data_IF_813150417095
#
_entry.id   IF_813150417095
#
_cell.length_a   1.000
_cell.length_b   1.000
_cell.length_c   1.000
_cell.angle_alpha   90.00
_cell.angle_beta   90.00
_cell.angle_gamma   90.00
#
_symmetry.space_group_name_H-M   'P 1'
#
loop_
_entity.id
_entity.type
_entity.pdbx_description
1 polymer ?
#
# COMPACT_ATOMS: atom_id res chain seq x y z
N UNK A 1 10.35 12.70 -11.27
CA UNK A 1 8.86 12.36 -10.35
C UNK A 1 8.86 10.82 -9.38
N UNK A 2 8.07 12.06 -8.53
CA UNK A 2 8.01 10.95 -7.54
C UNK A 2 6.89 10.40 -6.91
N UNK A 3 6.44 9.17 -7.06
CA UNK A 3 5.50 8.31 -7.18
C UNK A 3 5.17 7.46 -6.07
N UNK A 4 4.18 7.41 -5.10
CA UNK A 4 3.38 7.17 -3.94
C UNK A 4 2.62 5.76 -4.50
N UNK A 5 2.51 4.45 -4.23
CA UNK A 5 2.33 3.30 -4.55
C UNK A 5 1.53 3.39 -3.17
N UNK A 6 0.19 2.79 -3.24
CA UNK A 6 -0.63 2.35 -2.44
C UNK A 6 -1.33 1.14 -2.89
N UNK A 7 -0.98 -0.31 -2.31
CA UNK A 7 -0.95 -1.10 -2.08
C UNK A 7 -1.68 -2.08 -0.94
N UNK A 8 -2.90 -2.66 -1.00
CA UNK A 8 -3.52 -2.97 0.53
C UNK A 8 -3.90 -4.26 0.31
N UNK A 9 -3.39 -5.22 -0.98
CA UNK A 9 -3.97 -7.10 -1.13
C UNK A 9 -2.76 -7.27 -2.15
N UNK A 10 -2.77 -8.48 -2.11
CA UNK A 10 -1.56 -9.74 -3.18
C UNK A 10 -1.92 -9.46 -4.58
N UNK A 11 -3.63 -8.99 -4.79
CA UNK A 11 -4.22 -9.33 -5.67
C UNK A 11 -3.72 -7.78 -6.81
N UNK A 12 -3.61 -6.68 -5.96
CA UNK A 12 -3.00 -5.21 -6.47
C UNK A 12 -1.71 -5.29 -6.79
N UNK A 13 -0.42 -6.02 -5.50
CA UNK A 13 0.44 -6.53 -5.93
C UNK A 13 0.60 -6.83 -7.12
N UNK A 14 0.23 -7.67 -7.98
CA UNK A 14 0.37 -8.55 -9.29
C UNK A 14 0.27 -7.30 -10.14
N UNK A 15 -0.46 -6.12 -10.03
CA UNK A 15 -0.65 -5.05 -10.89
C UNK A 15 0.56 -4.40 -10.92
N UNK A 16 0.71 -3.23 -9.73
CA UNK A 16 1.74 -3.10 -9.17
C UNK A 16 3.51 -3.00 -9.33
N UNK A 17 3.22 -4.36 -9.00
CA UNK A 17 4.85 -4.50 -9.50
C UNK A 17 5.52 -4.56 -10.61
N UNK A 18 5.00 -5.26 -11.82
CA UNK A 18 5.82 -4.73 -13.04
C UNK A 18 5.88 -3.23 -13.29
N UNK A 19 4.64 -2.49 -12.71
CA UNK A 19 5.29 -1.06 -13.35
C UNK A 19 6.01 0.01 -12.28
N UNK A 20 6.38 -0.88 -10.57
CA UNK A 20 7.35 -0.72 -9.97
C UNK A 20 8.58 -0.86 -10.68
N UNK A 21 9.24 -2.00 -11.28
CA UNK A 21 10.45 -1.77 -11.93
C UNK A 21 10.66 -1.29 -12.83
N UNK A 22 9.82 -0.70 -13.94
CA UNK A 22 10.36 0.04 -14.44
C UNK A 22 10.01 1.96 -13.99
N UNK A 23 9.87 2.08 -13.47
CA UNK A 23 10.18 3.00 -12.59
C UNK A 23 11.66 2.80 -12.13
N UNK A 24 11.92 1.84 -11.66
CA UNK A 24 13.10 2.05 -11.59
C UNK A 24 14.59 1.84 -12.83
N UNK A 25 13.67 1.02 -13.62
CA UNK A 25 14.59 1.34 -15.04
C UNK A 25 14.77 2.86 -15.73
N UNK A 26 13.52 3.44 -15.27
CA UNK A 26 13.50 5.21 -15.27
C UNK A 26 14.13 6.16 -14.40
N UNK A 27 14.06 5.35 -13.31
CA UNK A 27 15.17 6.31 -12.31
C UNK A 27 14.40 7.44 -12.05
N UNK A 28 12.70 6.62 -11.76
CA UNK A 28 11.85 7.21 -10.91
C UNK A 28 11.89 7.15 -9.61
N UNK A 29 11.66 8.23 -8.70
CA UNK A 29 11.18 7.47 -7.12
C UNK A 29 10.15 7.44 -6.67
N UNK A 30 10.41 6.10 -6.96
CA UNK A 30 9.31 5.49 -6.53
C UNK A 30 9.17 4.44 -4.97
N UNK A 31 7.73 5.12 -4.41
CA UNK A 31 7.85 4.74 -3.19
C UNK A 31 6.67 3.80 -2.15
N UNK A 32 6.50 2.65 -1.79
CA UNK A 32 5.51 2.18 -1.50
C UNK A 32 4.86 2.24 -0.33
N UNK A 33 3.30 2.64 -0.29
CA UNK A 33 3.23 2.78 1.32
C UNK A 33 2.05 0.80 1.30
N UNK A 34 2.23 0.07 2.29
CA UNK A 34 1.31 -1.32 2.05
C UNK A 34 0.54 -0.87 3.69
N UNK A 35 -0.74 -1.88 3.09
CA UNK A 35 -1.93 -1.59 3.89
C UNK A 35 -2.45 -2.67 4.60
N UNK A 36 -3.70 -2.88 5.28
CA UNK A 36 -4.91 -3.95 5.24
C UNK A 36 -4.20 -5.30 5.13
N UNK A 37 -5.05 -5.86 3.92
CA UNK A 37 -4.64 -7.33 4.23
C UNK A 37 -3.07 -7.73 4.17
N UNK A 38 -2.23 -6.95 3.67
CA UNK A 38 -0.36 -6.64 3.56
C UNK A 38 0.14 -6.94 5.17
N UNK A 39 -0.70 -6.74 5.86
CA UNK A 39 -0.32 -6.58 7.26
C UNK A 39 -0.62 -7.55 8.12
N UNK A 40 -1.61 -7.94 7.62
CA UNK A 40 -2.35 -9.34 8.61
C UNK A 40 -1.77 -10.43 8.34
N UNK A 41 -1.21 -10.94 9.58
CA UNK A 41 -1.48 -12.95 9.81
C UNK A 41 -2.45 -13.74 9.13
N UNK A 42 -3.67 -13.32 9.48
CA UNK A 42 -4.79 -13.75 8.43
C UNK A 42 -4.90 -14.11 7.03
N UNK A 43 -4.33 -13.15 6.50
CA UNK A 43 -4.22 -13.07 5.16
C UNK A 43 -2.94 -13.64 4.93
N UNK A 44 -2.02 -14.26 5.17
CA UNK A 44 -0.54 -14.42 5.02
C UNK A 44 0.66 -13.72 4.90
N UNK A 45 0.31 -12.28 5.75
CA UNK A 45 1.45 -11.41 5.99
C UNK A 45 2.33 -11.16 4.42
N UNK A 46 1.26 -10.73 3.70
CA UNK A 46 1.95 -10.50 1.88
C UNK A 46 2.46 -9.48 1.93
N UNK A 47 3.17 -8.68 2.95
CA UNK A 47 4.03 -7.79 2.68
C UNK A 47 5.47 -8.64 2.58
N UNK A 48 5.62 -9.87 3.07
CA UNK A 48 6.79 -10.65 2.89
C UNK A 48 7.03 -10.90 1.52
N UNK A 49 6.27 -11.00 0.65
CA UNK A 49 6.41 -11.51 -0.70
C UNK A 49 7.01 -9.87 -1.64
N UNK A 50 6.44 -8.60 -1.37
CA UNK A 50 6.78 -7.47 -1.25
C UNK A 50 8.51 -6.86 -1.22
N UNK A 51 8.68 -8.06 0.03
CA UNK A 51 10.15 -7.47 0.54
C UNK A 51 10.61 -8.92 -0.17
N UNK A 52 10.39 -10.36 -0.49
CA UNK A 52 11.03 -11.02 -1.19
C UNK A 52 10.87 -10.91 -2.91
N UNK A 53 10.11 -9.78 -3.22
CA UNK A 53 10.39 -9.56 -4.38
C UNK A 53 11.71 -8.38 -4.84
N UNK A 54 12.35 -8.37 -4.21
CA UNK A 54 13.70 -7.00 -3.61
C UNK A 54 12.94 -5.52 -3.35
N UNK A 55 11.54 -5.10 -3.23
CA UNK A 55 11.25 -3.72 -2.65
C UNK A 55 11.43 -3.38 -1.63
N UNK A 56 11.47 -2.43 -0.94
CA UNK A 56 11.56 -1.86 0.27
C UNK A 56 9.92 -0.74 0.13
N UNK A 57 8.99 -1.51 1.46
CA UNK A 57 8.08 -0.74 1.94
C UNK A 57 8.72 0.53 2.61
N UNK A 58 8.15 1.52 2.15
CA UNK A 58 8.32 2.79 3.32
C UNK A 58 7.53 3.66 4.06
N UNK A 59 6.36 2.81 4.07
CA UNK A 59 4.97 3.07 5.46
C UNK A 59 4.46 1.58 5.13
N UNK A 60 3.87 1.38 6.41
CA UNK A 60 2.73 0.65 6.78
C UNK A 60 1.97 1.17 7.60
N UNK A 61 0.43 1.18 7.03
CA UNK A 61 -0.62 1.59 7.72
C UNK A 61 -1.37 0.57 8.61
N UNK A 62 -1.42 -0.02 9.65
CA UNK A 62 -2.24 -1.00 10.74
C UNK A 62 -3.41 -0.24 10.63
N UNK A 63 -4.93 -0.23 9.61
CA UNK A 63 -6.04 -0.07 9.84
C UNK A 63 -7.30 -0.83 9.86
N UNK A 64 -6.84 -2.27 9.83
CA UNK A 64 -8.17 -3.27 9.84
C UNK A 64 -8.27 -3.46 11.08
N UNK A 65 -9.76 -3.21 11.25
CA UNK A 65 -10.37 -3.74 12.40
C UNK A 65 -11.33 -4.93 12.58
N UNK A 66 -10.83 -5.82 13.73
CA UNK A 66 -11.84 -7.09 13.22
C UNK A 66 -13.33 -6.92 13.22
N UNK A 67 -13.98 -8.37 12.73
CA UNK A 67 -15.42 -8.53 12.51
C UNK A 67 -15.70 -8.38 11.23
N UNK A 68 -14.81 -8.44 10.60
CA UNK A 68 -15.26 -8.28 8.57
C UNK A 68 -16.80 -8.10 8.23
N UNK A 69 -17.51 -6.55 9.01
CA UNK A 69 -18.49 -6.08 8.05
C UNK A 69 -18.27 -4.90 7.43
N UNK A 70 -19.42 -4.43 7.10
CA UNK A 70 -19.59 -2.95 6.29
C UNK A 70 -19.31 -1.97 7.66
N UNK A 71 -19.49 -2.24 8.97
CA UNK A 71 -19.26 -1.30 9.52
C UNK A 71 -18.05 -1.29 10.09
N UNK A 72 -17.19 -2.49 10.36
CA UNK A 72 -15.74 -2.49 10.64
C UNK A 72 -15.09 -2.08 9.48
N UNK A 73 -15.68 -2.43 8.26
CA UNK A 73 -14.87 -1.96 6.86
C UNK A 73 -14.82 -0.30 6.99
N UNK A 74 -15.95 0.17 7.24
CA UNK A 74 -16.13 2.02 7.20
C UNK A 74 -15.25 2.08 8.39
N UNK A 75 -15.04 1.81 9.62
CA UNK A 75 -14.35 2.42 10.70
C UNK A 75 -12.75 2.05 10.20
N UNK A 76 -12.26 1.35 9.43
CA UNK A 76 -11.00 0.64 9.63
C UNK A 76 -10.66 1.92 8.10
N UNK A 77 -11.45 2.18 7.27
CA UNK A 77 -10.78 3.38 6.42
C UNK A 77 -10.74 4.93 7.51
N UNK A 78 -11.73 4.90 8.11
CA UNK A 78 -11.19 5.82 9.05
C UNK A 78 -10.24 5.85 9.30
N UNK A 79 -9.74 5.12 10.25
CA UNK A 79 -8.34 4.56 10.46
C UNK A 79 -7.12 5.03 9.59
N UNK A 80 -7.58 4.09 8.84
CA UNK A 80 -6.48 4.26 6.99
C UNK A 80 -6.64 5.82 6.67
N UNK A 81 -7.69 6.63 6.83
CA UNK A 81 -7.34 8.10 6.40
C UNK A 81 -6.58 8.76 7.39
N UNK A 82 -6.75 8.63 8.57
CA UNK A 82 -5.78 9.25 9.95
C UNK A 82 -4.70 9.29 9.92
N UNK A 83 -3.99 8.40 9.00
CA UNK A 83 -2.76 7.85 9.03
C UNK A 83 -2.01 8.57 8.08
N UNK A 84 -3.03 8.04 6.50
CA UNK A 84 -2.45 8.72 5.31
C UNK A 84 -2.36 9.58 5.13
N UNK A 85 -3.14 10.62 5.68
CA UNK A 85 -2.69 12.08 5.39
C UNK A 85 -0.99 12.18 5.69
N UNK A 86 -0.52 11.92 6.86
CA UNK A 86 0.61 12.30 6.89
C UNK A 86 1.49 11.73 6.11
N UNK A 87 1.37 10.24 5.42
CA UNK A 87 2.37 9.93 4.34
C UNK A 87 2.17 10.70 3.48
N UNK A 88 1.16 10.88 2.99
CA UNK A 88 0.92 12.26 2.20
C UNK A 88 1.54 13.56 2.34
N UNK A 89 1.77 13.76 3.71
CA UNK A 89 2.28 14.92 3.99
C UNK A 89 3.90 15.19 4.18
N UNK A 90 4.46 14.23 4.43
CA UNK A 90 6.36 13.75 4.23
C UNK A 90 6.27 13.19 2.94
N UNK A 91 5.59 12.53 1.99
CA UNK A 91 6.08 12.34 0.34
C UNK A 91 5.94 13.33 -0.27
N UNK A 92 4.95 13.83 -0.32
CA UNK A 92 4.53 14.71 -1.50
C UNK A 92 5.03 14.48 -2.96
N UNK A 93 4.01 13.44 -3.21
CA UNK A 93 4.32 12.56 -4.61
C UNK A 93 4.10 13.68 -5.70
N UNK A 94 4.27 13.52 -6.85
CA UNK A 94 3.52 14.11 -7.83
C UNK A 94 2.38 13.38 -8.21
N UNK A 95 2.55 11.96 -8.09
CA UNK A 95 1.42 10.76 -8.48
C UNK A 95 1.44 10.27 -7.22
N UNK A 96 0.21 9.69 -7.02
CA UNK A 96 -0.90 8.59 -6.39
C UNK A 96 -0.81 7.46 -7.46
N UNK A 97 -0.83 6.10 -6.73
CA UNK A 97 -1.12 5.23 -7.93
C UNK A 97 -1.97 4.18 -6.77
N UNK A 98 -2.78 4.18 -7.45
CA UNK A 98 -3.89 2.79 -6.72
C UNK A 98 -4.61 1.97 -7.58
N UNK A 99 -4.27 0.55 -7.87
CA UNK A 99 -5.09 -0.80 -8.50
C UNK A 99 -6.29 -0.86 -7.54
N UNK A 100 -6.99 -1.44 -8.11
CA UNK A 100 -8.87 -1.99 -8.08
C UNK A 100 -9.84 -0.80 -7.85
N UNK A 101 -10.54 -1.82 -7.10
CA UNK A 101 -11.90 -0.84 -6.97
C UNK A 101 -12.32 -1.07 -5.40
N UNK A 102 -11.39 -1.02 -4.50
CA UNK A 102 -11.72 -1.01 -2.73
C UNK A 102 -10.34 0.10 -2.27
#
# INVERSE_FOLDING_TARGET
MKLLFLTGSRGEWGYIRPILRLCGERRHDARICATNMHLLPAHGLTIEEIRADGFVVDDEIYMALEAHNRVTMAKSLGVFLSSFVDVLARHRPDWLVLAGDR
#
